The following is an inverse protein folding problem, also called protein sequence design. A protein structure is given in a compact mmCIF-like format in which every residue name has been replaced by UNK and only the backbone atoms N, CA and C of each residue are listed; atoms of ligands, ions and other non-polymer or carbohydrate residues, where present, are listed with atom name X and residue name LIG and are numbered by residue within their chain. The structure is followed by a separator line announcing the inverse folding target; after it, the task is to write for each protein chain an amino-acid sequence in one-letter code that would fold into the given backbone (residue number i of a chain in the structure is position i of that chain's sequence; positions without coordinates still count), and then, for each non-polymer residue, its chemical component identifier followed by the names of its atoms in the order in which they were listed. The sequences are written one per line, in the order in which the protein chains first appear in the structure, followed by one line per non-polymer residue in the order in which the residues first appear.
data_IF_357098055247
#
_entry.id   IF_357098055247
#
_cell.length_a   1.000
_cell.length_b   1.000
_cell.length_c   1.000
_cell.angle_alpha   90.00
_cell.angle_beta   90.00
_cell.angle_gamma   90.00
#
_symmetry.space_group_name_H-M   'P 1'
#
loop_
_entity.id
_entity.type
_entity.pdbx_description
1 polymer ?
#
# COMPACT_ATOMS: atom_id res chain seq x y z
N UNK A 1 -19.15 -40.02 34.73
CA UNK A 1 -19.38 -40.14 33.60
C UNK A 1 -18.20 -39.66 32.76
N UNK A 2 -17.80 -40.44 31.36
CA UNK A 2 -16.98 -40.43 30.87
C UNK A 2 -16.55 -39.24 29.73
N UNK A 3 -15.78 -38.95 29.46
CA UNK A 3 -14.27 -37.88 28.38
C UNK A 3 -15.25 -37.11 27.64
N UNK A 4 -14.62 -35.99 27.32
CA UNK A 4 -12.97 -36.14 26.61
C UNK A 4 -12.15 -35.00 26.68
N UNK A 5 -11.23 -35.45 26.33
CA UNK A 5 -9.75 -34.94 25.93
C UNK A 5 -9.33 -33.72 25.51
N UNK A 6 -8.53 -32.91 25.94
CA UNK A 6 -7.77 -32.24 25.30
C UNK A 6 -8.19 -31.22 24.11
N UNK A 7 -8.27 -29.96 24.44
CA UNK A 7 -8.29 -29.25 23.55
C UNK A 7 -7.27 -28.22 23.49
N UNK A 8 -6.09 -28.37 23.43
CA UNK A 8 -4.69 -27.58 23.26
C UNK A 8 -4.99 -25.98 22.43
N UNK A 9 -5.69 -25.38 22.88
CA UNK A 9 -5.55 -24.05 22.66
C UNK A 9 -4.69 -23.62 22.55
N UNK A 10 -4.24 -23.62 21.06
CA UNK A 10 -2.99 -22.99 20.40
C UNK A 10 -3.33 -21.06 21.30
N UNK A 11 -2.68 -20.44 21.67
CA UNK A 11 -2.75 -19.27 22.25
C UNK A 11 -2.17 -18.26 21.48
N UNK A 12 -3.03 -18.09 20.58
CA UNK A 12 -2.81 -17.15 19.34
C UNK A 12 -2.41 -15.69 20.00
N UNK A 13 -1.70 -15.66 20.36
CA UNK A 13 -1.13 -14.25 21.31
C UNK A 13 -1.84 -13.04 20.29
N UNK A 14 -2.39 -12.46 20.76
CA UNK A 14 -3.20 -11.41 20.23
C UNK A 14 -2.73 -10.13 19.87
N UNK A 15 -1.63 -10.28 19.10
CA UNK A 15 -1.47 -8.46 18.78
C UNK A 15 -2.10 -8.21 17.79
N UNK A 16 -3.37 -7.69 18.55
CA UNK A 16 -4.39 -7.47 18.17
C UNK A 16 -4.01 -5.53 17.83
N UNK A 17 -3.91 -5.09 16.66
CA UNK A 17 -4.35 -3.79 15.97
C UNK A 17 -5.83 -3.58 16.56
N UNK A 18 -5.95 -2.76 17.43
CA UNK A 18 -7.27 -2.56 18.21
C UNK A 18 -8.60 -2.55 17.22
N UNK A 19 -9.16 -3.77 17.57
CA UNK A 19 -10.56 -4.00 16.39
C UNK A 19 -11.63 -3.55 16.66
N UNK A 20 -11.29 -1.90 16.53
CA UNK A 20 -12.52 -1.33 16.36
C UNK A 20 -13.25 -1.27 15.00
N UNK A 21 -14.43 -1.62 14.78
CA UNK A 21 -15.29 -2.35 13.63
C UNK A 21 -15.20 -0.93 12.63
N UNK A 22 -14.69 0.46 12.68
CA UNK A 22 -15.12 1.10 11.74
C UNK A 22 -13.57 1.49 10.98
N UNK A 23 -11.99 0.43 11.52
CA UNK A 23 -11.42 0.61 11.02
C UNK A 23 -11.09 -0.10 10.02
N UNK A 24 -11.69 -1.58 9.92
CA UNK A 24 -12.18 -2.89 8.79
C UNK A 24 -12.21 -1.75 7.57
N UNK A 25 -13.19 -0.98 7.56
CA UNK A 25 -13.83 -0.02 6.19
C UNK A 25 -12.66 0.27 5.94
N UNK A 26 -11.87 1.02 6.37
CA UNK A 26 -10.45 1.47 5.84
C UNK A 26 -9.32 0.78 5.20
N UNK A 27 -9.10 -0.51 6.24
CA UNK A 27 -8.29 -1.14 5.47
C UNK A 27 -8.38 -2.10 4.06
N UNK A 28 -9.84 -2.36 3.99
CA UNK A 28 -10.85 -3.03 3.09
C UNK A 28 -10.56 -1.90 1.78
N UNK A 29 -10.76 -0.69 2.08
CA UNK A 29 -10.63 -0.17 1.10
C UNK A 29 -9.25 0.27 0.32
N UNK A 30 -8.39 0.33 1.50
CA UNK A 30 -6.62 0.67 1.17
C UNK A 30 -6.46 -0.70 0.28
N UNK A 31 -6.50 -1.76 0.11
CA UNK A 31 -6.00 -3.35 0.13
C UNK A 31 -7.03 -3.22 -1.60
N UNK A 32 -8.26 -2.75 -1.28
CA UNK A 32 -9.21 -2.45 -2.54
C UNK A 32 -8.27 -1.84 -3.69
N UNK A 33 -7.65 -0.77 -3.35
CA UNK A 33 -6.66 0.39 -4.16
C UNK A 33 -5.52 -0.42 -4.56
N UNK A 34 -4.70 -1.15 -3.47
CA UNK A 34 -3.95 -1.93 -4.12
C UNK A 34 -4.27 -2.71 -5.26
N UNK A 35 -4.90 -3.73 -4.88
CA UNK A 35 -5.34 -4.40 -5.94
C UNK A 35 -5.72 -3.86 -7.32
N UNK A 36 -6.65 -2.55 -7.34
CA UNK A 36 -6.73 -2.29 -8.58
C UNK A 36 -5.52 -1.59 -9.10
N UNK A 37 -4.47 -0.84 -8.69
CA UNK A 37 -3.43 -0.25 -9.45
C UNK A 37 -2.30 -0.94 -9.12
N UNK A 38 -1.99 -2.17 -8.74
CA UNK A 38 -1.08 -3.08 -9.00
C UNK A 38 -0.89 -3.89 -9.23
N UNK A 39 -1.77 -4.82 -7.97
CA UNK A 39 -1.72 -6.25 -8.13
C UNK A 39 -2.75 -6.77 -9.40
N UNK A 40 -3.59 -6.37 -10.24
CA UNK A 40 -4.49 -7.05 -11.09
C UNK A 40 -3.56 -6.51 -12.38
N UNK A 41 -2.67 -5.64 -12.48
CA UNK A 41 -1.58 -5.29 -13.49
C UNK A 41 0.05 -6.15 -13.67
N UNK A 42 -0.14 -6.88 -12.64
CA UNK A 42 1.21 -7.16 -12.94
C UNK A 42 1.07 -9.31 -12.27
N UNK A 43 1.91 -9.67 -13.15
CA UNK A 43 1.98 -11.09 -13.09
C UNK A 43 2.95 -11.29 -11.76
N UNK A 44 2.36 -12.36 -10.68
CA UNK A 44 3.37 -12.26 -9.74
C UNK A 44 4.01 -13.88 -10.25
N UNK A 45 5.28 -13.66 -10.56
CA UNK A 45 7.03 -14.15 -10.14
C UNK A 45 7.40 -15.03 -9.15
N UNK A 46 6.88 -15.42 -8.05
CA UNK A 46 6.69 -15.93 -6.93
C UNK A 46 6.64 -15.01 -5.86
N UNK A 47 7.33 -15.80 -4.67
CA UNK A 47 7.08 -15.30 -3.45
C UNK A 47 7.57 -13.72 -3.19
N UNK A 48 8.62 -13.80 -3.51
CA UNK A 48 9.49 -12.31 -3.47
C UNK A 48 8.75 -11.34 -4.32
N UNK A 49 8.19 -10.94 -5.17
CA UNK A 49 7.96 -10.45 -5.93
C UNK A 49 7.11 -9.43 -5.41
N UNK A 50 5.88 -10.03 -5.00
CA UNK A 50 4.96 -9.21 -4.25
C UNK A 50 5.41 -8.24 -2.98
N UNK A 51 6.87 -9.33 -2.15
CA UNK A 51 7.23 -8.17 -1.63
C UNK A 51 7.68 -6.84 -1.54
N UNK A 52 8.49 -7.04 -2.82
CA UNK A 52 9.00 -6.08 -3.42
C UNK A 52 8.24 -4.93 -4.12
N UNK A 53 7.16 -5.56 -5.01
CA UNK A 53 5.95 -4.59 -5.27
C UNK A 53 5.51 -3.66 -4.23
N UNK A 54 4.77 -4.48 -2.69
CA UNK A 54 4.10 -3.63 -2.28
C UNK A 54 4.95 -2.59 -1.53
N UNK A 55 6.42 -2.81 -1.16
CA UNK A 55 7.61 -2.26 -0.70
C UNK A 55 7.74 -0.62 -1.62
N UNK A 56 7.18 -0.87 -3.08
CA UNK A 56 7.61 0.05 -4.27
C UNK A 56 5.87 0.89 -4.00
N UNK A 57 5.23 0.16 -3.66
CA UNK A 57 3.74 0.90 -3.36
C UNK A 57 3.65 1.60 -2.68
N UNK A 58 3.96 1.16 -1.24
CA UNK A 58 4.25 1.99 -0.33
C UNK A 58 4.46 3.25 -0.51
N UNK A 59 6.00 3.30 -0.72
CA UNK A 59 6.77 4.10 -0.88
C UNK A 59 6.01 5.21 -2.52
N UNK A 60 4.99 4.67 -3.96
CA UNK A 60 4.41 5.19 -4.33
C UNK A 60 3.36 6.40 -3.77
N UNK A 61 2.33 5.58 -2.93
CA UNK A 61 1.41 5.76 -2.19
C UNK A 61 1.97 7.20 -1.38
N UNK A 62 2.84 6.97 -0.88
CA UNK A 62 3.50 8.05 0.00
C UNK A 62 3.90 9.13 -0.41
N UNK A 63 5.20 8.50 -1.45
CA UNK A 63 5.47 9.93 -2.04
C UNK A 63 5.35 10.84 -3.28
N UNK A 64 4.46 10.05 -3.97
CA UNK A 64 3.50 10.71 -5.43
C UNK A 64 2.29 10.84 -5.59
N UNK A 65 1.42 9.74 -5.15
CA UNK A 65 0.06 9.37 -5.25
C UNK A 65 -1.09 10.56 -4.35
N UNK A 66 -1.63 11.00 -5.42
CA UNK A 66 -2.73 12.49 -5.34
C UNK A 66 -3.60 11.84 -4.35
N UNK A 67 -3.84 12.73 -3.27
CA UNK A 67 -4.88 12.53 -2.34
C UNK A 67 -5.86 13.82 -2.05
N UNK A 68 -7.43 12.94 -2.47
CA UNK A 68 -8.42 14.27 -3.19
C UNK A 68 -8.93 14.62 -1.19
N UNK A 69 -8.80 13.88 -0.22
CA UNK A 69 -8.72 14.04 0.71
C UNK A 69 -7.62 14.99 1.43
N UNK A 70 -6.56 15.05 0.91
CA UNK A 70 -5.51 15.96 1.35
C UNK A 70 -5.38 17.02 0.49
N UNK A 71 -6.33 17.54 -0.24
CA UNK A 71 -6.29 18.70 -0.99
C UNK A 71 -5.29 18.69 -2.45
N UNK A 72 -5.23 17.39 -2.71
CA UNK A 72 -4.06 16.78 -4.15
C UNK A 72 -2.68 16.50 -3.98
N UNK A 73 -2.62 17.36 -2.56
CA UNK A 73 -1.22 16.40 -1.79
C UNK A 73 -0.97 14.81 -1.45
N UNK A 74 0.28 14.80 -1.09
CA UNK A 74 0.85 13.55 -0.90
C UNK A 74 0.94 13.02 0.90
N UNK A 75 0.77 12.13 0.97
CA UNK A 75 0.94 12.31 2.63
C UNK A 75 1.88 12.27 3.56
N UNK A 76 3.25 12.62 3.01
CA UNK A 76 4.66 12.78 3.08
C UNK A 76 4.81 14.30 2.79
N UNK A 77 3.58 14.76 1.81
CA UNK A 77 3.94 16.09 0.99
C UNK A 77 4.64 16.04 -0.21
N UNK A 78 4.53 16.81 -0.46
CA UNK A 78 5.76 17.15 -1.67
C UNK A 78 6.12 18.71 -1.89
N UNK A 79 7.27 18.58 -2.68
CA UNK A 79 7.95 20.32 -3.25
C UNK A 79 7.23 20.70 -4.57
N UNK A 80 6.79 21.32 -4.61
CA UNK A 80 5.77 22.24 -6.15
C UNK A 80 7.18 22.38 -6.86
N UNK A 81 7.53 21.79 -7.82
CA UNK A 81 8.76 22.21 -8.37
C UNK A 81 8.05 22.97 -9.83
N UNK A 82 8.02 24.63 -10.05
CA UNK A 82 7.53 25.23 -10.93
C UNK A 82 8.08 25.88 -11.90
N UNK A 83 9.61 25.68 -12.13
CA UNK A 83 10.66 25.23 -12.93
C UNK A 83 11.53 24.51 -13.52
N UNK A 84 12.10 24.45 -14.95
CA UNK A 84 12.92 23.36 -14.92
C UNK A 84 12.12 22.09 -16.15
N UNK A 85 13.06 21.50 -16.64
CA UNK A 85 12.97 20.40 -17.56
C UNK A 85 12.08 19.24 -17.16
N UNK A 86 10.98 19.17 -17.75
CA UNK A 86 9.98 17.99 -17.39
C UNK A 86 11.26 16.57 -17.56
N UNK A 87 11.50 16.15 -16.79
CA UNK A 87 11.62 14.57 -16.79
C UNK A 87 10.33 13.69 -15.96
N UNK A 88 10.46 12.34 -16.49
CA UNK A 88 9.61 11.74 -16.34
C UNK A 88 9.91 9.87 -15.57
N UNK A 89 9.37 9.75 -14.57
CA UNK A 89 10.00 9.03 -13.68
C UNK A 89 9.30 7.65 -13.34
N UNK A 90 9.70 6.26 -13.92
CA UNK A 90 9.08 5.24 -13.89
C UNK A 90 8.84 4.31 -12.16
N UNK A 91 7.07 4.46 -12.00
CA UNK A 91 7.38 4.18 -10.54
C UNK A 91 6.49 2.79 -10.71
N UNK A 92 6.59 1.96 -9.86
CA UNK A 92 5.89 0.37 -9.43
C UNK A 92 5.81 -0.43 -11.10
N UNK A 93 7.31 -0.41 -11.39
CA UNK A 93 8.08 -1.31 -12.78
C UNK A 93 7.64 -1.00 -14.09
N UNK A 94 7.23 0.89 -14.15
CA UNK A 94 6.54 1.77 -15.57
C UNK A 94 4.86 1.78 -15.43
N UNK A 95 4.09 1.13 -14.49
CA UNK A 95 3.01 1.07 -14.12
C UNK A 95 2.27 2.75 -13.96
N UNK A 96 2.97 3.31 -13.62
CA UNK A 96 3.15 4.74 -12.75
C UNK A 96 4.05 5.79 -13.18
N UNK A 97 3.65 6.85 -13.93
CA UNK A 97 5.01 8.07 -13.83
C UNK A 97 4.77 9.38 -13.47
N UNK A 98 6.01 9.64 -12.47
CA UNK A 98 5.92 10.50 -12.23
C UNK A 98 6.69 11.77 -12.78
N UNK A 99 5.84 13.17 -13.34
CA UNK A 99 6.56 13.79 -13.92
C UNK A 99 7.04 14.97 -12.20
N UNK A 100 8.55 15.21 -12.82
CA UNK A 100 9.44 16.37 -12.03
C UNK A 100 9.68 17.45 -13.17
N UNK A 101 10.44 18.11 -12.53
CA UNK A 101 11.12 19.02 -13.24
C UNK A 101 12.35 19.81 -12.50
N UNK A 102 13.32 19.35 -13.19
CA UNK A 102 14.57 19.09 -12.54
C UNK A 102 15.13 20.83 -13.07
N UNK A 103 16.08 21.55 -12.14
CA UNK A 103 16.49 22.66 -12.59
C UNK A 103 17.63 22.02 -12.99
#
# INVERSE_FOLDING_TARGET
MRKISGATAVSVCPRRLSASPWQNGHVERLIGSIRRECLDHVVVLGAEHPRRLMAAYVAYYNSDRTHLALGKETPLGRTIERRGRIVSEARLGGLHRRYRRIR
#
